data_IF_622210636952
#
_entry.id   IF_622210636952
#
_cell.length_a   1.000
_cell.length_b   1.000
_cell.length_c   1.000
_cell.angle_alpha   90.00
_cell.angle_beta   90.00
_cell.angle_gamma   90.00
#
_symmetry.space_group_name_H-M   'P 1'
#
loop_
_entity.id
_entity.type
_entity.pdbx_description
1 polymer ?
#
# COMPACT_ATOMS: atom_id res chain seq x y z
N UNK A 1 -32.26 37.02 62.29
CA UNK A 1 -31.83 36.04 62.87
C UNK A 1 -32.66 34.44 62.37
N UNK A 2 -32.38 33.97 61.64
CA UNK A 2 -32.46 32.51 61.61
C UNK A 2 -32.97 31.88 60.23
N UNK A 3 -32.05 31.57 59.59
CA UNK A 3 -31.52 30.43 58.19
C UNK A 3 -32.41 29.15 58.79
N UNK A 4 -33.25 28.85 57.45
CA UNK A 4 -32.99 27.23 56.78
C UNK A 4 -32.75 27.39 55.80
N UNK A 5 -31.83 26.84 54.97
CA UNK A 5 -31.92 26.48 53.28
C UNK A 5 -32.31 25.01 53.58
N UNK A 6 -33.00 24.34 52.75
CA UNK A 6 -33.38 23.15 51.84
C UNK A 6 -31.71 23.00 51.06
N UNK A 7 -31.26 22.07 51.04
CA UNK A 7 -30.54 22.09 49.61
C UNK A 7 -31.12 20.68 49.12
N UNK A 8 -31.36 20.83 47.63
CA UNK A 8 -32.08 19.59 46.73
C UNK A 8 -30.39 19.54 46.07
N UNK A 9 -29.78 18.09 46.49
CA UNK A 9 -28.63 17.64 45.53
C UNK A 9 -29.36 16.60 44.51
N UNK A 10 -28.56 16.97 43.46
CA UNK A 10 -29.41 16.30 42.10
C UNK A 10 -28.30 16.11 41.27
N UNK A 11 -27.62 14.99 41.22
CA UNK A 11 -26.74 14.60 40.18
C UNK A 11 -26.35 14.59 39.00
N UNK A 12 -25.34 15.12 38.65
CA UNK A 12 -24.66 15.38 37.61
C UNK A 12 -24.11 14.06 36.58
N UNK A 13 -24.63 13.51 35.88
CA UNK A 13 -24.61 12.30 35.21
C UNK A 13 -23.53 12.62 34.50
N UNK A 14 -22.10 12.25 34.85
CA UNK A 14 -20.88 12.22 33.94
C UNK A 14 -21.45 11.16 32.36
N UNK A 15 -21.87 12.09 31.50
CA UNK A 15 -21.43 10.62 30.64
C UNK A 15 -20.42 10.69 30.15
N UNK A 16 -19.94 9.33 30.72
CA UNK A 16 -18.48 8.47 30.05
C UNK A 16 -18.85 8.99 28.49
N UNK A 17 -17.70 10.19 28.31
CA UNK A 17 -17.66 10.03 26.41
C UNK A 17 -17.04 8.48 26.42
N UNK A 18 -17.19 8.16 25.55
CA UNK A 18 -16.52 6.45 25.67
C UNK A 18 -15.95 7.25 24.34
N UNK A 19 -14.32 6.81 24.08
CA UNK A 19 -13.56 7.34 23.34
C UNK A 19 -14.48 6.69 21.88
N UNK A 20 -14.69 7.54 20.84
CA UNK A 20 -15.29 6.81 19.67
C UNK A 20 -13.84 5.71 18.96
N UNK A 21 -14.11 4.24 19.12
CA UNK A 21 -13.08 3.88 18.48
C UNK A 21 -12.95 4.19 16.96
N UNK A 22 -11.14 4.58 16.86
CA UNK A 22 -11.15 4.73 15.44
C UNK A 22 -11.77 3.75 14.76
N UNK A 23 -12.81 4.22 13.51
CA UNK A 23 -13.46 3.11 12.65
C UNK A 23 -12.42 2.76 11.84
N UNK A 24 -11.76 1.28 12.50
CA UNK A 24 -10.97 0.86 11.32
C UNK A 24 -11.51 0.54 10.16
N UNK A 25 -10.11 0.07 8.95
CA UNK A 25 -10.87 -0.20 7.55
C UNK A 25 -11.48 -1.30 7.49
N UNK A 26 -12.52 -0.96 6.88
CA UNK A 26 -14.08 -2.16 6.99
C UNK A 26 -13.91 -2.70 5.21
N UNK A 27 -13.43 -3.53 4.61
CA UNK A 27 -13.33 -4.16 3.44
C UNK A 27 -14.37 -3.91 2.76
N UNK A 28 -15.15 -3.36 1.24
CA UNK A 28 -15.90 -3.43 1.09
C UNK A 28 -17.28 -5.02 0.57
N UNK A 29 -18.16 -4.42 1.01
CA UNK A 29 -19.48 -5.94 1.06
C UNK A 29 -18.66 -7.14 0.77
N UNK A 30 -19.13 -8.06 1.25
CA UNK A 30 -18.02 -9.64 0.38
C UNK A 30 -16.87 -9.62 0.56
N UNK A 31 -16.05 -9.11 0.95
CA UNK A 31 -14.37 -8.71 1.41
C UNK A 31 -14.24 -9.11 2.79
N UNK A 32 -13.18 -9.96 3.19
CA UNK A 32 -12.88 -10.41 4.77
C UNK A 32 -11.33 -9.82 4.34
N UNK A 33 -11.16 -9.00 5.17
CA UNK A 33 -9.39 -8.62 5.66
C UNK A 33 -8.58 -9.56 6.01
N UNK A 34 -7.37 -9.86 5.67
CA UNK A 34 -6.54 -11.00 6.30
C UNK A 34 -5.67 -10.53 7.12
N UNK A 35 -5.12 -9.50 6.37
CA UNK A 35 -3.73 -8.83 7.27
C UNK A 35 -3.67 -7.38 7.29
N UNK A 36 -3.15 -6.78 8.49
CA UNK A 36 -2.64 -5.36 8.35
C UNK A 36 -0.91 -4.92 8.39
N UNK A 37 -0.50 -4.51 7.50
CA UNK A 37 0.78 -4.18 7.45
C UNK A 37 1.43 -2.96 7.97
N UNK A 38 1.81 -2.65 8.88
CA UNK A 38 2.38 -1.31 9.37
C UNK A 38 3.80 -1.48 8.50
N UNK A 39 4.14 -0.35 7.91
CA UNK A 39 5.66 0.10 7.20
C UNK A 39 6.07 1.58 7.52
N UNK A 40 7.01 1.13 7.06
CA UNK A 40 8.26 2.21 7.22
C UNK A 40 7.50 3.39 5.87
N UNK A 41 7.82 4.72 6.04
CA UNK A 41 7.97 5.84 5.43
C UNK A 41 5.92 6.37 5.57
N UNK A 42 5.57 6.24 6.84
CA UNK A 42 4.56 6.95 7.26
C UNK A 42 3.12 5.76 6.52
N UNK A 43 3.53 4.70 6.00
CA UNK A 43 2.00 3.69 5.49
C UNK A 43 1.82 3.00 6.27
N UNK A 44 0.26 2.55 6.05
CA UNK A 44 -0.47 1.40 6.65
C UNK A 44 -1.07 0.57 5.68
N UNK A 45 -1.23 -1.15 5.46
CA UNK A 45 -1.73 -1.46 4.58
C UNK A 45 -2.51 -2.11 4.86
N UNK A 46 -3.74 -2.46 4.64
CA UNK A 46 -5.02 -3.56 4.85
C UNK A 46 -4.76 -4.60 3.68
N UNK A 47 -5.02 -5.53 3.69
CA UNK A 47 -5.20 -6.67 2.56
C UNK A 47 -6.25 -7.42 3.13
N UNK A 48 -7.04 -7.63 1.78
CA UNK A 48 -8.28 -8.45 1.69
C UNK A 48 -8.73 -9.00 0.43
N UNK A 49 -9.31 -10.17 0.87
CA UNK A 49 -10.15 -10.63 -0.31
C UNK A 49 -11.57 -10.20 -0.75
N UNK A 50 -12.22 -10.56 -2.04
CA UNK A 50 -13.22 -10.71 -2.13
C UNK A 50 -14.17 -11.96 -2.84
N UNK A 51 -15.41 -12.15 -2.06
CA UNK A 51 -15.55 -13.83 -2.45
C UNK A 51 -16.32 -13.71 -4.38
N UNK A 52 -16.35 -12.09 -5.37
CA UNK A 52 -16.68 -12.42 -6.24
C UNK A 52 -15.66 -12.30 -7.75
N UNK A 53 -14.58 -11.68 -7.05
CA UNK A 53 -12.77 -11.99 -7.50
C UNK A 53 -12.38 -13.68 -8.15
N UNK A 54 -11.73 -13.40 -8.70
CA UNK A 54 -10.86 -14.75 -9.35
C UNK A 54 -10.36 -15.43 -7.81
N UNK A 55 -9.92 -17.00 -7.43
CA UNK A 55 -9.64 -17.71 -6.95
C UNK A 55 -7.96 -17.25 -6.75
N UNK A 56 -7.32 -16.78 -5.75
CA UNK A 56 -6.05 -15.72 -5.46
C UNK A 56 -6.21 -14.65 -5.65
N UNK A 57 -7.09 -13.90 -5.82
CA UNK A 57 -6.86 -12.40 -6.07
C UNK A 57 -7.04 -11.85 -4.85
N UNK A 58 -6.38 -10.72 -4.29
CA UNK A 58 -6.02 -10.09 -3.55
C UNK A 58 -6.02 -8.33 -3.51
N UNK A 59 -6.69 -8.01 -2.91
CA UNK A 59 -6.42 -6.32 -2.60
C UNK A 59 -5.65 -5.40 -1.60
N UNK A 60 -5.05 -4.74 -1.52
CA UNK A 60 -4.64 -3.82 -0.89
C UNK A 60 -5.31 -2.46 -0.78
N UNK A 61 -5.49 -2.26 0.69
CA UNK A 61 -5.93 -0.77 0.39
C UNK A 61 -4.74 -0.18 1.44
N UNK A 62 -3.95 1.13 0.90
CA UNK A 62 -3.03 1.90 1.49
C UNK A 62 -3.34 3.00 2.10
N UNK A 63 -2.93 3.62 3.58
CA UNK A 63 -3.28 4.78 4.19
C UNK A 63 -2.43 5.29 4.68
N UNK A 64 -1.88 6.92 4.40
CA UNK A 64 -1.06 7.69 5.42
C UNK A 64 -1.95 8.43 6.34
N UNK A 65 -1.32 9.68 6.79
CA UNK A 65 -1.87 10.31 7.57
C UNK A 65 -3.09 11.06 7.59
N UNK A 66 -3.75 11.35 6.25
CA UNK A 66 -4.28 12.15 5.30
C UNK A 66 -5.84 11.15 5.54
N UNK A 67 -5.10 9.60 5.07
CA UNK A 67 -6.40 8.58 4.66
C UNK A 67 -6.29 7.97 3.64
N UNK A 68 -7.50 7.10 3.26
CA UNK A 68 -6.82 6.14 2.00
C UNK A 68 -6.16 6.97 0.57
N UNK A 69 -4.98 6.42 0.41
CA UNK A 69 -4.49 7.06 -1.17
C UNK A 69 -4.47 5.92 -2.38
N UNK A 70 -4.42 4.84 -2.17
CA UNK A 70 -4.44 3.88 -3.17
C UNK A 70 -4.69 2.63 -2.68
N UNK A 71 -5.48 2.25 -3.68
CA UNK A 71 -6.18 0.57 -3.86
C UNK A 71 -5.36 -0.07 -4.95
N UNK A 72 -4.87 -1.67 -4.78
CA UNK A 72 -4.46 -2.01 -5.50
C UNK A 72 -5.05 -3.73 -5.38
N UNK A 73 -5.26 -4.24 -6.42
CA UNK A 73 -5.65 -5.59 -6.51
C UNK A 73 -4.75 -6.26 -7.84
N UNK A 74 -4.18 -7.56 -7.30
CA UNK A 74 -3.41 -8.64 -7.90
C UNK A 74 -3.72 -10.12 -8.20
N UNK A 75 -3.51 -10.21 -8.98
CA UNK A 75 -3.84 -11.89 -8.90
C UNK A 75 -2.95 -12.75 -8.34
N UNK A 76 -3.26 -14.29 -8.68
CA UNK A 76 -2.23 -15.18 -7.98
C UNK A 76 -0.71 -15.27 -8.46
N UNK A 77 -0.86 -14.35 -9.54
CA UNK A 77 0.58 -14.67 -10.04
C UNK A 77 1.20 -13.32 -9.67
N UNK A 78 0.55 -12.46 -8.73
CA UNK A 78 0.85 -11.31 -8.79
C UNK A 78 0.87 -9.85 -9.82
N UNK A 79 0.44 -10.18 -10.58
CA UNK A 79 0.13 -9.76 -11.78
C UNK A 79 -0.84 -8.13 -11.19
N UNK A 80 -0.08 -7.03 -11.80
CA UNK A 80 -0.86 -5.62 -11.48
C UNK A 80 -2.34 -5.49 -12.13
N UNK A 81 -3.46 -6.37 -11.71
CA UNK A 81 -4.21 -6.28 -12.52
C UNK A 81 -5.13 -4.94 -12.38
N UNK A 82 -4.91 -4.38 -11.33
CA UNK A 82 -5.85 -2.99 -11.20
C UNK A 82 -5.15 -2.23 -10.30
N UNK A 83 -5.46 -0.95 -10.18
CA UNK A 83 -5.46 -0.07 -9.12
C UNK A 83 -6.47 1.50 -9.41
N UNK A 84 -6.27 2.12 -7.77
CA UNK A 84 -7.37 3.28 -7.71
C UNK A 84 -6.30 4.17 -6.99
N UNK A 85 -6.02 5.11 -8.20
CA UNK A 85 -5.29 6.78 -6.87
C UNK A 85 -6.45 7.38 -6.26
N UNK A 86 -6.82 8.06 -5.32
CA UNK A 86 -7.45 8.02 -4.73
C UNK A 86 -7.42 9.73 -4.34
N UNK A 87 -8.17 10.42 -4.74
CA UNK A 87 -8.31 12.33 -4.34
C UNK A 87 -7.36 12.69 -5.72
N UNK A 88 -7.53 13.19 -6.81
CA UNK A 88 -9.15 12.65 -7.37
C UNK A 88 -8.85 10.47 -7.71
N UNK A 89 -10.38 10.58 -7.52
CA UNK A 89 -9.97 9.14 -7.99
C UNK A 89 -9.96 8.59 -9.39
N UNK A 90 -8.39 7.99 -9.61
CA UNK A 90 -8.19 7.50 -11.36
C UNK A 90 -8.33 5.96 -11.17
N UNK A 91 -8.74 5.61 -12.13
CA UNK A 91 -8.67 3.75 -12.54
C UNK A 91 -7.73 3.51 -13.32
N UNK A 92 -6.78 2.78 -12.73
CA UNK A 92 -5.32 2.03 -13.82
C UNK A 92 -6.10 0.56 -13.91
N UNK A 93 -6.12 0.00 -15.35
CA UNK A 93 -5.96 -1.27 -15.27
C UNK A 93 -4.75 -2.22 -16.22
N UNK A 94 -5.12 -3.65 -16.23
CA UNK A 94 -3.60 -3.86 -16.97
C UNK A 94 -4.84 -4.44 -18.08
N UNK A 95 -3.72 -4.12 -19.37
CA UNK A 95 -4.01 -4.28 -20.67
C UNK A 95 -4.40 -5.67 -20.79
N UNK A 96 -5.40 -6.35 -21.64
CA UNK A 96 -5.16 -7.87 -21.86
C UNK A 96 -4.57 -8.38 -22.90
N UNK A 97 -4.13 -9.21 -22.74
CA UNK A 97 -2.68 -9.86 -23.60
C UNK A 97 -1.36 -9.76 -23.68
N UNK A 98 -0.87 -9.05 -21.87
CA UNK A 98 0.15 -8.40 -22.00
C UNK A 98 1.29 -9.49 -22.70
N UNK A 99 2.38 -8.30 -23.32
CA UNK A 99 3.29 -9.35 -23.78
C UNK A 99 3.95 -10.05 -23.14
N UNK A 100 4.90 -10.34 -21.64
CA UNK A 100 4.78 -10.76 -20.71
C UNK A 100 4.28 -10.36 -19.43
N UNK A 101 3.40 -11.15 -19.23
CA UNK A 101 2.49 -10.68 -17.41
C UNK A 101 3.44 -11.33 -16.75
N UNK A 102 3.64 -10.42 -15.22
CA UNK A 102 4.54 -11.13 -14.43
C UNK A 102 4.10 -12.11 -13.84
N UNK A 103 4.82 -13.15 -13.63
CA UNK A 103 4.80 -14.53 -12.91
C UNK A 103 5.56 -14.63 -11.49
N UNK A 104 4.73 -14.35 -10.22
CA UNK A 104 5.11 -15.33 -9.15
C UNK A 104 6.04 -16.45 -9.14
N UNK A 105 4.91 -17.74 -10.04
CA UNK A 105 5.82 -18.87 -10.24
C UNK A 105 7.13 -18.52 -10.56
N UNK A 106 7.55 -17.89 -11.78
CA UNK A 106 8.55 -18.03 -12.45
C UNK A 106 9.75 -17.69 -11.43
N UNK A 107 9.47 -16.61 -10.81
CA UNK A 107 10.08 -15.49 -9.46
C UNK A 107 10.32 -17.06 -8.49
N UNK A 108 9.78 -17.82 -8.38
CA UNK A 108 9.97 -18.20 -7.63
C UNK A 108 11.07 -19.41 -8.11
N UNK A 109 11.47 -19.77 -9.22
CA UNK A 109 12.66 -20.66 -9.95
C UNK A 109 13.83 -19.88 -10.09
N UNK A 110 13.86 -18.53 -9.67
CA UNK A 110 14.68 -17.28 -9.59
C UNK A 110 15.12 -16.16 -9.86
N UNK A 111 14.56 -15.74 -11.52
CA UNK A 111 13.57 -14.56 -12.01
C UNK A 111 12.60 -14.21 -12.76
N UNK A 112 12.13 -13.74 -12.30
CA UNK A 112 10.83 -13.19 -13.50
C UNK A 112 10.96 -11.71 -14.39
N UNK A 113 10.66 -11.99 -15.59
CA UNK A 113 10.87 -11.03 -16.53
C UNK A 113 8.95 -10.50 -16.97
N UNK A 114 9.11 -8.90 -17.26
CA UNK A 114 7.43 -8.62 -17.26
C UNK A 114 7.94 -7.86 -18.09
N UNK A 115 6.92 -7.25 -19.17
CA UNK A 115 6.56 -6.30 -20.32
C UNK A 115 4.82 -6.46 -20.39
N UNK A 116 4.20 -5.33 -19.87
CA UNK A 116 2.41 -5.29 -20.18
C UNK A 116 2.19 -3.53 -19.93
N UNK A 117 0.93 -3.60 -20.66
CA UNK A 117 0.44 -2.35 -21.46
C UNK A 117 -0.16 -2.00 -19.83
N UNK A 118 -0.43 -0.70 -19.14
CA UNK A 118 -1.47 -0.02 -18.30
C UNK A 118 -2.58 0.57 -19.34
N UNK A 119 -4.07 0.75 -18.77
CA UNK A 119 -4.91 1.55 -19.38
C UNK A 119 -5.34 2.79 -18.09
N UNK A 120 -5.36 3.98 -18.11
CA UNK A 120 -6.40 4.47 -17.35
C UNK A 120 -7.81 4.88 -17.61
N UNK A 121 -8.44 5.21 -17.02
CA UNK A 121 -10.50 5.72 -17.59
C UNK A 121 -9.99 7.34 -17.59
N UNK A 122 -9.13 7.85 -17.48
CA UNK A 122 -8.75 9.16 -18.00
C UNK A 122 -8.43 9.36 -19.38
N UNK A 123 -7.92 7.82 -19.89
CA UNK A 123 -7.65 7.60 -21.24
C UNK A 123 -5.84 7.60 -21.28
N UNK A 124 -4.97 7.93 -20.58
CA UNK A 124 -3.65 8.04 -20.58
C UNK A 124 -3.65 6.07 -20.27
N UNK A 125 -2.12 5.95 -21.49
CA UNK A 125 -1.85 4.44 -21.45
C UNK A 125 -0.06 4.65 -21.07
N UNK A 126 0.42 3.42 -21.01
CA UNK A 126 1.63 3.36 -20.78
C UNK A 126 1.98 2.07 -20.69
N UNK A 127 3.15 1.44 -20.92
CA UNK A 127 4.20 0.17 -21.35
C UNK A 127 4.88 0.25 -20.11
N UNK A 128 4.84 -0.53 -18.94
CA UNK A 128 5.65 -1.06 -18.17
C UNK A 128 6.44 -2.48 -18.56
N UNK A 129 7.89 -2.51 -18.38
CA UNK A 129 9.07 -3.56 -18.21
C UNK A 129 9.46 -3.20 -17.13
N UNK A 130 10.16 -4.84 -16.82
CA UNK A 130 11.21 -4.58 -15.51
C UNK A 130 11.37 -6.83 -15.52
N UNK A 131 12.02 -6.92 -14.01
CA UNK A 131 12.34 -8.24 -13.37
C UNK A 131 12.03 -7.56 -12.41
N UNK A 132 11.74 -9.30 -11.42
CA UNK A 132 12.43 -9.52 -10.68
C UNK A 132 13.17 -10.12 -10.33
N UNK A 133 13.85 -10.62 -9.34
CA UNK A 133 14.94 -11.98 -8.97
C UNK A 133 15.02 -12.04 -7.23
N UNK A 134 15.03 -13.51 -7.05
CA UNK A 134 15.29 -13.81 -5.75
C UNK A 134 16.60 -13.65 -5.54
N UNK A 135 17.34 -12.94 -4.69
CA UNK A 135 18.79 -12.82 -3.97
C UNK A 135 19.28 -13.86 -3.22
N UNK A 136 18.31 -14.96 -3.10
CA UNK A 136 18.67 -16.38 -2.00
C UNK A 136 19.02 -15.62 -0.46
N UNK A 137 18.88 -14.30 0.07
CA UNK A 137 18.58 -13.57 1.04
C UNK A 137 17.35 -14.18 1.74
N UNK A 138 17.42 -14.27 3.23
CA UNK A 138 15.76 -14.55 3.73
C UNK A 138 15.97 -13.41 5.16
N UNK A 139 15.02 -12.91 5.05
CA UNK A 139 14.71 -11.68 6.45
C UNK A 139 13.85 -12.02 7.07
N UNK A 140 14.36 -11.78 8.48
CA UNK A 140 12.94 -11.83 9.36
C UNK A 140 12.48 -10.53 9.92
N UNK A 141 11.17 -10.28 9.92
CA UNK A 141 10.17 -9.10 10.00
C UNK A 141 9.17 -9.45 11.05
N UNK A 142 9.44 -9.48 12.11
CA UNK A 142 8.08 -9.15 12.82
C UNK A 142 7.50 -10.86 13.46
N UNK A 143 8.90 -11.64 12.96
CA UNK A 143 8.94 -12.90 13.33
C UNK A 143 8.46 -14.06 12.13
N UNK A 144 8.12 -13.29 10.97
CA UNK A 144 7.79 -13.66 10.06
C UNK A 144 9.19 -13.72 8.32
N UNK A 145 9.73 -15.20 8.26
CA UNK A 145 10.53 -14.99 7.36
C UNK A 145 9.85 -14.42 6.21
N UNK A 146 10.90 -13.71 5.26
CA UNK A 146 10.38 -13.28 3.61
C UNK A 146 12.10 -13.38 3.10
N UNK A 147 11.67 -13.86 1.65
CA UNK A 147 12.95 -14.34 0.75
C UNK A 147 13.07 -12.50 0.16
N UNK A 148 14.20 -11.91 0.21
CA UNK A 148 14.39 -10.43 -0.19
C UNK A 148 14.79 -10.92 -2.20
N UNK A 149 13.93 -9.82 -2.84
CA UNK A 149 14.08 -9.86 -4.65
C UNK A 149 15.00 -8.66 -4.51
N UNK A 150 15.75 -8.34 -5.90
CA UNK A 150 16.34 -7.43 -6.39
C UNK A 150 14.75 -7.40 -7.50
N UNK A 151 14.44 -5.97 -7.54
CA UNK A 151 13.81 -5.40 -8.57
C UNK A 151 13.96 -4.62 -9.90
N UNK A 152 13.73 -4.03 -10.65
CA UNK A 152 13.78 -3.26 -11.56
C UNK A 152 12.50 -3.23 -12.34
N UNK A 153 11.92 -1.70 -12.38
CA UNK A 153 11.03 -1.32 -13.92
C UNK A 153 10.73 -0.05 -14.01
N UNK A 154 10.43 0.02 -15.30
CA UNK A 154 10.09 1.23 -16.24
C UNK A 154 8.70 1.32 -16.23
N UNK A 155 8.42 2.74 -16.05
CA UNK A 155 6.98 3.19 -16.98
C UNK A 155 7.33 3.94 -17.96
N UNK A 156 6.70 4.34 -19.92
CA UNK A 156 6.76 4.56 -20.09
C UNK A 156 5.79 4.58 -21.18
N UNK A 157 5.44 6.39 -21.70
CA UNK A 157 4.07 6.22 -22.24
C UNK A 157 4.21 5.53 -23.51
N UNK A 158 3.19 6.10 -24.48
CA UNK A 158 2.74 5.46 -25.69
C UNK A 158 4.03 6.31 -26.51
N UNK A 159 4.40 7.53 -25.99
CA UNK A 159 5.04 7.98 -27.07
C UNK A 159 6.75 7.92 -26.89
N UNK A 160 7.09 6.97 -25.69
CA UNK A 160 8.77 6.74 -25.62
C UNK A 160 9.33 7.30 -24.66
N UNK A 161 7.88 8.55 -24.10
CA UNK A 161 8.65 8.95 -22.94
C UNK A 161 8.55 8.02 -21.55
N UNK A 162 9.78 8.21 -20.76
CA UNK A 162 9.89 7.68 -19.43
C UNK A 162 9.07 8.71 -18.14
N UNK A 163 8.14 7.87 -17.56
CA UNK A 163 6.98 8.11 -16.90
C UNK A 163 7.50 8.30 -15.42
N UNK A 164 8.46 6.74 -15.43
CA UNK A 164 8.72 6.44 -14.19
C UNK A 164 9.65 5.33 -13.89
N UNK A 165 10.20 5.30 -13.30
CA UNK A 165 11.64 3.96 -12.89
C UNK A 165 11.77 4.08 -11.63
N UNK A 166 12.02 2.55 -11.20
CA UNK A 166 12.29 2.19 -9.96
C UNK A 166 13.55 1.07 -9.65
N UNK A 167 14.20 0.93 -9.13
CA UNK A 167 14.87 0.02 -8.41
C UNK A 167 14.80 -0.30 -6.82
N UNK A 168 15.22 -1.96 -6.50
CA UNK A 168 15.83 -1.76 -4.90
C UNK A 168 15.58 -2.92 -4.78
N UNK A 169 14.80 -3.53 -3.54
CA UNK A 169 14.95 -4.51 -3.03
C UNK A 169 13.25 -4.83 -2.56
N UNK A 170 12.22 -6.01 -2.75
CA UNK A 170 11.22 -6.14 -1.74
C UNK A 170 11.22 -7.41 -1.21
N UNK A 171 10.42 -7.83 -0.62
CA UNK A 171 10.32 -9.43 -0.14
C UNK A 171 9.07 -9.85 -0.15
N UNK A 172 9.32 -10.95 -0.51
CA UNK A 172 8.31 -11.83 -0.86
C UNK A 172 8.13 -12.84 0.35
N UNK A 173 6.81 -13.58 0.44
CA UNK A 173 6.04 -14.47 1.29
C UNK A 173 5.56 -15.67 -0.03
N UNK A 174 6.47 -16.58 0.19
CA UNK A 174 5.61 -17.83 -1.05
C UNK A 174 4.76 -18.37 -0.69
N UNK A 175 3.60 -18.70 0.47
CA UNK A 175 2.65 -19.16 0.61
C UNK A 175 1.42 -17.86 0.41
N UNK A 176 2.00 -16.60 0.88
CA UNK A 176 1.13 -15.84 0.63
C UNK A 176 0.53 -15.06 -0.73
N UNK A 177 1.89 -15.47 -1.43
CA UNK A 177 2.07 -14.93 -3.28
C UNK A 177 1.99 -13.26 -2.83
N UNK A 178 1.83 -12.85 -2.08
CA UNK A 178 2.82 -11.73 -1.47
C UNK A 178 3.79 -11.02 -1.89
N UNK A 179 4.28 -8.95 -2.47
CA UNK A 179 5.58 -8.83 -2.39
C UNK A 179 4.85 -7.42 -1.10
N UNK A 180 6.42 -7.36 -0.42
CA UNK A 180 6.20 -6.39 0.53
C UNK A 180 7.56 -5.41 0.39
N UNK A 181 7.20 -4.02 -0.19
CA UNK A 181 8.17 -3.18 -0.32
C UNK A 181 9.05 -3.11 0.54
N UNK A 182 10.63 -2.29 0.08
CA UNK A 182 11.70 -2.76 0.95
C UNK A 182 12.49 -1.24 0.40
N UNK A 183 13.74 -1.07 0.93
CA UNK A 183 14.72 -0.12 0.44
C UNK A 183 14.45 -0.03 -0.94
N UNK A 184 14.32 1.29 -1.85
CA UNK A 184 14.00 1.79 -3.01
C UNK A 184 14.52 3.38 -3.77
N UNK A 185 15.31 3.13 -5.13
CA UNK A 185 15.43 4.60 -5.50
C UNK A 185 14.56 4.68 -6.49
N UNK A 186 13.67 5.94 -6.38
CA UNK A 186 12.54 6.02 -6.85
C UNK A 186 12.93 7.00 -7.96
N UNK A 187 12.60 7.40 -9.44
CA UNK A 187 12.83 8.30 -10.03
C UNK A 187 11.21 8.69 -10.93
N UNK A 188 10.93 9.79 -10.78
CA UNK A 188 9.55 10.22 -10.96
C UNK A 188 9.49 11.11 -12.65
N UNK A 189 10.33 10.07 -13.30
CA UNK A 189 10.37 10.88 -14.76
C UNK A 189 11.00 11.90 -15.09
N UNK A 190 12.20 12.60 -13.98
CA UNK A 190 12.78 13.68 -14.45
C UNK A 190 14.59 13.15 -14.28
N UNK A 191 14.28 11.66 -13.84
CA UNK A 191 15.68 11.14 -14.23
C UNK A 191 16.09 11.20 -13.08
N UNK A 192 15.98 11.95 -12.02
CA UNK A 192 16.82 12.28 -10.24
C UNK A 192 15.83 10.89 -9.81
N UNK A 193 17.34 9.76 -8.95
CA UNK A 193 16.43 8.98 -8.05
C UNK A 193 16.43 9.18 -6.35
N UNK A 194 15.61 9.36 -5.97
CA UNK A 194 15.37 9.50 -4.37
C UNK A 194 15.16 8.52 -4.44
N UNK A 195 15.57 7.77 -2.20
CA UNK A 195 15.46 6.71 -1.81
C UNK A 195 14.26 7.03 -1.19
N UNK A 196 13.95 6.00 -1.09
CA UNK A 196 12.39 5.69 -0.49
C UNK A 196 12.43 4.26 -0.04
N UNK A 197 11.76 4.06 1.36
CA UNK A 197 12.12 2.48 2.23
C UNK A 197 10.66 2.89 2.72
N UNK A 198 9.65 1.35 2.15
CA UNK A 198 8.59 1.17 2.55
C UNK A 198 8.15 -0.27 3.66
N UNK A 199 9.50 -0.43 3.43
CA UNK A 199 9.91 -1.95 4.19
C UNK A 199 8.87 -2.10 5.72
N UNK A 200 7.82 -3.54 5.58
CA UNK A 200 6.96 -3.78 6.86
C UNK A 200 7.82 -3.66 7.97
N UNK A 201 7.19 -2.92 8.81
CA UNK A 201 7.06 -3.18 10.28
C UNK A 201 6.91 -4.38 11.63
N UNK A 202 5.81 -4.35 10.50
CA UNK A 202 4.51 -5.13 11.84
C UNK A 202 3.66 -5.72 10.51
N UNK A 203 3.23 -6.80 11.61
CA UNK A 203 2.17 -7.73 10.27
C UNK A 203 1.44 -8.20 11.67
N UNK A 204 0.20 -7.82 11.13
CA UNK A 204 -1.28 -7.49 12.57
C UNK A 204 -2.23 -8.71 11.38
N UNK A 205 -2.58 -9.31 12.38
CA UNK A 205 -3.81 -10.74 11.92
C UNK A 205 -4.88 -10.26 12.70
N UNK A 206 -6.25 -11.40 12.01
CA UNK A 206 -7.24 -10.56 12.30
C UNK A 206 -7.48 -11.13 14.23
N UNK A 207 -8.08 -10.23 14.99
CA UNK A 207 -7.94 -10.45 16.40
C UNK A 207 -7.16 -10.26 17.28
N UNK A 208 -6.08 -9.40 16.50
CA UNK A 208 -5.11 -8.69 17.18
C UNK A 208 -5.05 -7.17 17.33
N UNK A 209 -4.37 -6.66 18.21
CA UNK A 209 -4.56 -5.26 18.46
C UNK A 209 -3.76 -4.66 17.53
N UNK A 210 -4.27 -3.58 16.76
CA UNK A 210 -4.44 -2.78 15.79
C UNK A 210 -5.03 -3.39 13.71
N UNK A 211 -5.13 -4.93 14.27
CA UNK A 211 -5.76 -4.97 12.79
C UNK A 211 -6.53 -4.35 12.23
N UNK A 212 -7.19 -4.19 10.89
CA UNK A 212 -7.90 -2.71 10.13
C UNK A 212 -7.19 -1.66 10.46
N UNK A 213 -6.01 -1.12 11.20
CA UNK A 213 -5.86 0.08 11.04
C UNK A 213 -5.55 0.94 10.31
N UNK A 214 -6.06 1.92 10.32
CA UNK A 214 -5.68 3.00 9.20
C UNK A 214 -4.73 4.51 9.25
N UNK A 215 -4.51 4.36 10.55
CA UNK A 215 -3.34 5.58 10.82
C UNK A 215 -2.03 4.26 11.34
N UNK A 216 -1.10 4.91 10.10
CA UNK A 216 0.68 4.83 10.04
C UNK A 216 1.10 5.09 11.33
N UNK A 217 2.38 3.97 11.91
CA UNK A 217 2.35 4.58 13.16
C UNK A 217 3.97 4.73 12.92
N UNK A 218 4.56 4.31 11.86
CA UNK A 218 5.90 4.14 11.42
C UNK A 218 6.63 5.71 11.14
N UNK A 219 7.79 6.11 11.26
CA UNK A 219 8.29 7.32 10.74
C UNK A 219 7.51 8.72 9.84
N UNK A 220 6.27 8.95 10.27
CA UNK A 220 5.36 10.16 9.72
C UNK A 220 5.82 11.24 10.60
N UNK A 221 6.56 11.57 11.83
CA UNK A 221 7.48 12.75 12.62
C UNK A 221 8.47 13.17 11.10
N UNK A 222 9.19 12.13 10.09
CA UNK A 222 10.25 12.33 9.23
C UNK A 222 9.41 13.20 8.46
N UNK A 223 7.92 12.48 7.81
CA UNK A 223 7.76 13.02 6.85
C UNK A 223 7.15 14.61 6.99
N UNK A 224 7.01 15.07 8.53
CA UNK A 224 6.77 17.05 8.67
C UNK A 224 8.21 17.36 8.35
N UNK A 225 9.02 16.98 8.63
CA UNK A 225 10.59 17.45 8.94
C UNK A 225 11.60 17.38 7.47
N UNK A 226 11.02 16.86 6.50
CA UNK A 226 11.86 16.71 4.85
C UNK A 226 11.21 17.92 3.79
N UNK A 227 11.10 19.19 3.96
CA UNK A 227 11.50 20.19 2.87
C UNK A 227 12.56 19.69 2.06
N UNK A 228 12.67 19.19 0.80
CA UNK A 228 11.60 19.35 -0.48
C UNK A 228 10.59 18.26 -0.99
N UNK A 229 10.76 17.04 0.21
CA UNK A 229 9.82 16.06 -0.50
C UNK A 229 8.83 16.25 -0.47
N UNK A 230 8.00 17.42 0.15
CA UNK A 230 6.65 18.01 0.23
C UNK A 230 6.21 18.92 -1.20
N UNK A 231 7.28 19.08 -1.98
CA UNK A 231 6.74 19.07 -3.23
C UNK A 231 6.93 17.96 -4.38
N UNK A 232 7.34 17.13 -3.97
CA UNK A 232 7.72 15.93 -4.61
C UNK A 232 6.19 15.10 -4.52
N UNK A 233 6.12 14.78 -3.43
CA UNK A 233 4.70 13.86 -3.44
C UNK A 233 3.32 14.98 -3.90
N UNK A 234 3.59 15.88 -3.87
CA UNK A 234 2.28 16.97 -4.39
C UNK A 234 2.42 16.91 -5.73
N UNK A 235 3.92 16.52 -6.44
CA UNK A 235 3.49 16.71 -7.83
C UNK A 235 2.77 15.43 -7.91
N UNK A 236 3.57 14.21 -7.46
CA UNK A 236 3.06 12.77 -7.31
C UNK A 236 1.37 12.60 -7.35
N UNK A 237 1.01 13.79 -6.50
CA UNK A 237 -0.48 13.58 -6.47
C UNK A 237 -1.31 14.33 -7.22
N UNK A 238 -0.70 15.35 -8.73
CA UNK A 238 -0.86 16.38 -8.84
C UNK A 238 -0.76 16.26 -10.06
N UNK A 239 -0.04 15.71 -11.12
CA UNK A 239 0.56 16.02 -12.45
C UNK A 239 -0.89 15.21 -13.40
N UNK A 240 -1.50 15.96 -13.61
CA UNK A 240 -2.42 16.02 -14.81
C UNK A 240 -2.63 14.29 -15.76
#
# INVERSE_FOLDING_TARGET
MGLTRIMAAGGLMLALAQPAAAQGFTPPEGCTGFMTVQSRGCRVSNHYRCEKDAPGDQWRADFDQQGVFFLSRIDSEAQWVESYEMFPTVAQVMDPNPQDPASFTELLGGTDTYAFGLSKDSGERSEVSGFDRLTGRTVVIDGIPLEETAFEFTETSIGGSVLRRARGREYIHRDWRLFFSGPTEWDAGDGSFVPVDGSPMQFIFPGEPGFAATQPIFDCDAILSQSPMDRLLRQVRHDD
#
